data_IF_548991654191
#
_entry.id   IF_548991654191
#
_cell.length_a   1.000
_cell.length_b   1.000
_cell.length_c   1.000
_cell.angle_alpha   90.00
_cell.angle_beta   90.00
_cell.angle_gamma   90.00
#
_symmetry.space_group_name_H-M   'P 1'
#
loop_
_entity.id
_entity.type
_entity.pdbx_description
1 polymer ?
#
# COMPACT_ATOMS: atom_id res chain seq x y z
N UNK A 1 -22.64 38.65 -26.48
CA UNK A 1 -23.05 37.86 -24.80
C UNK A 1 -21.67 37.39 -24.76
N UNK A 2 -21.04 38.03 -23.98
CA UNK A 2 -19.54 38.57 -24.14
C UNK A 2 -18.96 37.41 -23.15
N UNK A 3 -17.72 36.56 -24.18
CA UNK A 3 -16.90 35.10 -23.29
C UNK A 3 -16.78 35.34 -22.13
N UNK A 4 -16.87 36.37 -21.15
CA UNK A 4 -16.93 36.70 -19.75
C UNK A 4 -18.07 36.36 -18.88
N UNK A 5 -19.21 36.11 -19.52
CA UNK A 5 -20.45 35.68 -19.29
C UNK A 5 -20.81 34.39 -19.65
N UNK A 6 -19.99 33.27 -20.32
CA UNK A 6 -20.01 32.37 -20.39
C UNK A 6 -18.98 31.58 -19.55
N UNK A 7 -17.84 32.22 -19.07
CA UNK A 7 -16.96 31.94 -18.10
C UNK A 7 -16.85 32.01 -16.65
N UNK A 8 -17.95 32.90 -16.22
CA UNK A 8 -18.46 33.43 -14.99
C UNK A 8 -19.65 32.42 -14.58
N UNK A 9 -20.44 32.19 -15.62
CA UNK A 9 -21.83 31.32 -15.56
C UNK A 9 -21.07 29.30 -15.67
N UNK A 10 -19.68 28.91 -16.57
CA UNK A 10 -19.09 27.99 -16.10
C UNK A 10 -18.59 27.64 -14.70
N UNK A 11 -18.01 28.82 -14.05
CA UNK A 11 -17.71 29.05 -12.40
C UNK A 11 -18.15 28.86 -11.85
N UNK A 12 -19.60 29.36 -12.23
CA UNK A 12 -20.15 29.20 -11.22
C UNK A 12 -21.24 28.19 -11.13
N UNK A 13 -21.79 27.89 -12.69
CA UNK A 13 -21.94 26.31 -12.56
C UNK A 13 -21.27 25.11 -11.61
N UNK A 14 -19.92 25.27 -11.87
CA UNK A 14 -18.93 24.30 -10.76
C UNK A 14 -19.19 24.51 -9.84
N UNK A 15 -19.73 25.59 -8.76
CA UNK A 15 -19.61 25.76 -7.39
C UNK A 15 -21.10 25.17 -7.14
N UNK A 16 -21.72 25.36 -7.55
CA UNK A 16 -23.64 25.29 -7.18
C UNK A 16 -23.47 23.28 -7.50
N UNK A 17 -23.83 22.55 -6.19
CA UNK A 17 -23.52 21.07 -6.02
C UNK A 17 -24.37 20.43 -7.22
N UNK A 18 -23.60 20.11 -8.45
CA UNK A 18 -24.08 18.90 -9.14
C UNK A 18 -24.29 17.52 -9.53
N UNK A 19 -25.48 17.16 -9.39
CA UNK A 19 -25.59 15.78 -9.89
C UNK A 19 -25.26 15.25 -10.87
N UNK A 20 -24.69 14.06 -10.60
CA UNK A 20 -23.57 13.61 -11.21
C UNK A 20 -24.12 12.81 -13.11
N UNK A 21 -24.82 14.05 -13.33
CA UNK A 21 -26.12 13.44 -15.06
C UNK A 21 -25.14 14.79 -16.11
N UNK A 22 -24.65 15.46 -16.01
CA UNK A 22 -23.71 16.42 -17.15
C UNK A 22 -22.03 16.21 -16.89
N UNK A 23 -21.91 15.43 -17.77
CA UNK A 23 -20.20 15.67 -18.19
C UNK A 23 -19.95 16.56 -19.48
N UNK A 24 -20.79 17.87 -19.37
CA UNK A 24 -20.16 18.90 -19.89
C UNK A 24 -18.75 19.35 -19.74
N UNK A 25 -18.21 19.68 -20.57
CA UNK A 25 -16.55 19.49 -21.03
C UNK A 25 -16.06 20.39 -19.98
N UNK A 26 -15.27 19.96 -18.55
CA UNK A 26 -14.48 20.67 -18.01
C UNK A 26 -13.35 21.20 -18.71
N UNK A 27 -13.53 22.94 -18.80
CA UNK A 27 -11.64 23.17 -20.00
C UNK A 27 -10.64 22.71 -19.12
N UNK A 28 -9.41 22.21 -20.33
CA UNK A 28 -8.44 21.69 -19.97
C UNK A 28 -7.65 22.85 -19.18
N UNK A 29 -6.72 22.76 -18.27
CA UNK A 29 -5.60 23.74 -18.04
C UNK A 29 -5.26 24.90 -18.92
N UNK A 30 -5.27 23.96 -19.90
CA UNK A 30 -4.31 25.12 -21.40
C UNK A 30 -5.61 25.55 -21.76
N UNK A 31 -6.62 25.29 -21.67
CA UNK A 31 -7.69 26.55 -22.40
C UNK A 31 -8.05 27.19 -21.26
N UNK A 32 -8.38 27.05 -19.89
CA UNK A 32 -8.20 28.21 -19.20
C UNK A 32 -6.96 29.73 -18.99
N UNK A 33 -5.50 28.64 -19.42
CA UNK A 33 -4.53 29.89 -19.89
C UNK A 33 -4.83 30.32 -21.34
N UNK A 34 -5.16 30.06 -22.03
CA UNK A 34 -5.48 30.88 -23.35
C UNK A 34 -6.60 31.64 -23.00
N UNK A 35 -7.88 31.09 -22.41
CA UNK A 35 -8.78 32.55 -22.14
C UNK A 35 -8.32 33.51 -21.22
N UNK A 36 -7.69 33.62 -20.36
CA UNK A 36 -6.78 34.29 -19.30
C UNK A 36 -5.71 35.62 -19.84
N UNK A 37 -4.97 34.81 -21.20
CA UNK A 37 -4.47 35.68 -21.77
C UNK A 37 -4.88 36.64 -23.25
N UNK A 38 -6.55 35.67 -23.58
CA UNK A 38 -7.49 37.00 -24.41
C UNK A 38 -8.08 37.42 -23.44
N UNK A 39 -8.11 37.47 -22.11
CA UNK A 39 -9.36 38.57 -21.11
C UNK A 39 -8.14 39.40 -20.93
N UNK A 40 -6.78 38.97 -20.66
CA UNK A 40 -5.32 40.20 -20.84
C UNK A 40 -5.81 40.94 -21.95
N UNK A 41 -6.30 41.21 -22.68
CA UNK A 41 -6.28 41.83 -24.16
C UNK A 41 -7.33 42.61 -24.34
N UNK A 42 -8.59 42.78 -23.28
CA UNK A 42 -9.68 42.91 -23.44
C UNK A 42 -9.87 44.17 -21.69
N UNK A 43 -10.20 45.30 -21.43
CA UNK A 43 -10.32 45.93 -20.29
C UNK A 43 -11.53 45.47 -19.42
N UNK A 44 -11.15 44.20 -18.65
CA UNK A 44 -12.06 43.61 -17.40
C UNK A 44 -11.58 44.39 -16.36
N UNK A 45 -12.80 44.18 -15.76
CA UNK A 45 -12.29 44.82 -14.52
C UNK A 45 -11.43 44.02 -13.62
N UNK A 46 -10.35 45.09 -13.10
CA UNK A 46 -9.10 44.66 -12.39
C UNK A 46 -9.24 43.44 -11.06
N UNK A 47 -10.52 43.69 -10.76
CA UNK A 47 -10.68 42.92 -9.38
C UNK A 47 -11.20 41.39 -10.21
N UNK A 48 -11.90 41.20 -10.65
CA UNK A 48 -11.87 40.10 -10.95
C UNK A 48 -10.74 39.08 -12.04
N UNK A 49 -10.21 39.89 -12.61
CA UNK A 49 -8.98 39.38 -13.05
C UNK A 49 -8.14 38.84 -12.02
N UNK A 50 -7.83 39.66 -10.97
CA UNK A 50 -6.72 38.85 -10.09
C UNK A 50 -7.47 37.72 -9.02
N UNK A 51 -8.70 37.45 -9.20
CA UNK A 51 -9.31 36.62 -8.88
C UNK A 51 -8.84 35.21 -9.43
N UNK A 52 -8.89 35.29 -10.50
CA UNK A 52 -8.74 34.09 -12.09
C UNK A 52 -7.21 34.33 -12.41
N UNK A 53 -6.75 34.86 -11.87
CA UNK A 53 -5.07 34.54 -12.29
C UNK A 53 -4.59 34.28 -10.57
N UNK A 54 -5.14 34.12 -9.25
CA UNK A 54 -4.93 33.51 -8.09
C UNK A 54 -5.26 32.43 -8.55
N UNK A 55 -6.46 31.82 -8.97
CA UNK A 55 -6.97 30.45 -8.75
C UNK A 55 -6.18 29.46 -10.25
N UNK A 56 -5.67 30.21 -11.28
CA UNK A 56 -5.12 29.69 -11.99
C UNK A 56 -3.28 28.94 -11.47
N UNK A 57 -3.24 30.32 -10.87
CA UNK A 57 -1.63 29.91 -10.01
C UNK A 57 -1.70 28.64 -9.11
N UNK A 58 -2.86 28.54 -8.52
CA UNK A 58 -3.53 27.66 -7.27
C UNK A 58 -3.67 26.51 -8.32
N UNK A 59 -4.07 26.63 -8.81
CA UNK A 59 -4.46 25.31 -10.30
C UNK A 59 -3.41 24.52 -10.61
N UNK A 60 -1.91 25.11 -11.18
CA UNK A 60 -0.82 25.29 -11.38
C UNK A 60 0.34 24.19 -10.52
N UNK A 61 0.07 25.34 -9.01
CA UNK A 61 0.77 24.56 -8.17
C UNK A 61 0.41 22.96 -7.82
N UNK A 62 -1.03 22.90 -7.94
CA UNK A 62 -1.76 21.57 -7.58
C UNK A 62 -0.89 20.61 -8.68
N UNK A 63 -1.36 21.12 -10.06
CA UNK A 63 -0.45 20.29 -11.15
C UNK A 63 0.97 19.81 -11.11
N UNK A 64 1.55 20.77 -10.77
CA UNK A 64 2.72 20.64 -10.72
C UNK A 64 3.12 19.47 -9.41
N UNK A 65 2.97 19.37 -8.64
CA UNK A 65 2.88 18.64 -7.40
C UNK A 65 2.28 17.20 -7.86
N UNK A 66 1.43 17.20 -8.59
CA UNK A 66 1.09 15.83 -8.73
C UNK A 66 1.86 15.66 -10.31
N UNK A 67 2.47 16.25 -11.00
CA UNK A 67 3.50 15.58 -12.02
C UNK A 67 4.65 15.06 -11.46
N UNK A 68 4.74 15.83 -10.09
CA UNK A 68 6.46 15.72 -9.52
C UNK A 68 6.11 14.27 -9.09
N UNK A 69 4.82 13.62 -8.25
CA UNK A 69 4.69 12.32 -7.40
C UNK A 69 5.12 11.62 -8.34
N UNK A 70 3.62 11.71 -9.89
CA UNK A 70 4.32 10.75 -11.05
C UNK A 70 4.85 10.53 -11.61
N UNK A 71 5.74 11.38 -12.23
CA UNK A 71 7.48 11.34 -12.36
C UNK A 71 8.41 10.90 -11.43
N UNK A 72 7.81 10.88 -10.24
CA UNK A 72 8.61 10.21 -8.83
C UNK A 72 8.47 8.70 -9.16
N UNK A 73 6.91 8.43 -9.40
CA UNK A 73 6.78 6.60 -9.83
C UNK A 73 7.15 6.58 -10.81
N UNK A 74 7.26 6.97 -11.87
CA UNK A 74 7.87 6.29 -13.06
C UNK A 74 9.06 6.14 -13.06
N UNK A 75 10.21 7.09 -12.34
CA UNK A 75 11.57 6.76 -11.62
C UNK A 75 11.43 5.40 -11.18
N UNK A 76 10.63 5.18 -9.91
CA UNK A 76 10.64 4.33 -9.02
C UNK A 76 9.71 2.75 -10.02
N UNK A 77 9.60 3.16 -10.77
CA UNK A 77 9.12 1.84 -11.61
C UNK A 77 10.29 1.17 -12.58
N UNK A 78 10.95 2.08 -13.20
CA UNK A 78 11.93 1.77 -13.70
C UNK A 78 13.21 1.39 -12.94
N UNK A 79 13.69 1.86 -12.02
CA UNK A 79 14.49 1.66 -10.77
C UNK A 79 14.62 0.48 -10.11
N UNK A 80 15.80 -0.65 -11.19
CA UNK A 80 15.21 -1.85 -10.78
C UNK A 80 15.69 -2.38 -9.48
N UNK A 81 16.96 -1.34 -8.85
CA UNK A 81 17.87 -1.66 -7.33
C UNK A 81 18.48 -0.58 -7.57
N UNK A 82 18.20 -0.05 -6.05
CA UNK A 82 19.15 0.77 -5.48
C UNK A 82 19.49 2.25 -5.72
N UNK A 83 19.21 2.90 -6.75
CA UNK A 83 19.00 4.41 -6.76
C UNK A 83 18.42 4.83 -5.57
N UNK A 84 19.41 5.70 -4.23
CA UNK A 84 19.26 6.38 -3.40
C UNK A 84 18.27 7.69 -3.77
N UNK A 85 17.05 7.63 -4.18
CA UNK A 85 16.23 8.47 -4.68
C UNK A 85 15.49 8.94 -3.41
N UNK A 86 16.15 10.00 -3.02
CA UNK A 86 15.63 10.89 -2.04
C UNK A 86 14.68 10.60 -1.76
N UNK A 87 14.44 9.67 0.02
CA UNK A 87 13.30 8.92 -0.21
C UNK A 87 11.78 10.03 0.73
N UNK A 88 11.78 10.77 -0.41
CA UNK A 88 10.38 11.25 0.00
C UNK A 88 8.80 10.88 -0.43
N UNK A 89 8.82 10.12 0.45
CA UNK A 89 7.54 9.22 0.33
C UNK A 89 6.49 9.83 0.58
N UNK A 90 5.43 9.60 -0.24
CA UNK A 90 4.36 10.43 0.40
C UNK A 90 3.70 9.37 1.03
N UNK A 91 2.26 9.76 2.15
CA UNK A 91 1.65 9.14 2.40
C UNK A 91 0.26 8.79 1.02
N UNK A 92 -0.52 7.60 1.54
CA UNK A 92 -1.73 7.55 0.69
C UNK A 92 -3.00 8.85 0.69
N UNK A 93 -2.74 9.14 2.39
CA UNK A 93 -3.58 10.14 2.38
C UNK A 93 -3.43 11.45 2.29
N UNK A 94 -2.09 11.93 2.18
CA UNK A 94 -1.92 13.19 1.32
C UNK A 94 -2.34 13.02 0.04
N UNK A 95 -1.82 12.01 -0.54
CA UNK A 95 -1.99 12.50 -1.98
C UNK A 95 -3.94 12.26 -2.27
N UNK A 96 -4.75 11.49 -1.28
CA UNK A 96 -6.12 11.39 -1.57
C UNK A 96 -6.67 13.04 -1.08
N UNK A 97 -5.32 13.77 -0.02
CA UNK A 97 -5.80 15.28 0.29
C UNK A 97 -5.74 16.09 -0.70
N UNK A 98 -4.60 15.86 -1.78
CA UNK A 98 -4.16 16.51 -3.04
C UNK A 98 -5.42 16.02 -4.40
N UNK A 99 -5.76 14.90 -4.65
CA UNK A 99 -6.91 14.32 -5.67
C UNK A 99 -7.89 15.59 -4.84
N UNK A 100 -8.29 15.43 -3.69
CA UNK A 100 -9.77 16.13 -3.14
C UNK A 100 -9.72 17.87 -3.63
N UNK A 101 -8.38 18.02 -3.32
CA UNK A 101 -8.10 19.54 -4.15
C UNK A 101 -8.48 19.81 -5.53
N UNK A 102 -7.54 18.98 -6.20
CA UNK A 102 -7.46 19.06 -7.27
C UNK A 102 -8.99 18.98 -8.19
N UNK A 103 -9.90 17.90 -7.59
CA UNK A 103 -11.02 17.21 -7.82
C UNK A 103 -12.33 18.68 -7.82
N UNK A 104 -11.93 19.32 -6.18
CA UNK A 104 -12.30 20.70 -6.16
C UNK A 104 -11.90 21.43 -7.42
N UNK A 105 -11.07 21.49 -8.11
CA UNK A 105 -10.90 22.89 -8.95
C UNK A 105 -11.67 22.52 -10.30
N UNK A 106 -12.21 23.50 -11.00
CA UNK A 106 -13.04 23.59 -12.05
C UNK A 106 -12.74 23.19 -13.22
N UNK A 107 -11.37 22.61 -13.11
CA UNK A 107 -11.01 22.37 -14.28
C UNK A 107 -10.29 21.18 -14.46
N UNK A 108 -10.39 20.11 -15.55
CA UNK A 108 -9.60 18.69 -15.73
C UNK A 108 -8.44 18.55 -16.25
N UNK A 109 -7.51 18.10 -15.49
CA UNK A 109 -5.81 17.34 -15.78
C UNK A 109 -5.66 16.24 -15.76
N UNK A 110 -4.78 15.78 -16.71
CA UNK A 110 -4.19 14.47 -17.47
C UNK A 110 -3.61 13.93 -15.91
N UNK A 111 -3.48 14.61 -15.30
CA UNK A 111 -2.15 14.13 -14.07
C UNK A 111 -3.28 13.44 -13.03
N UNK A 112 -4.13 14.22 -12.60
CA UNK A 112 -5.33 13.93 -12.06
C UNK A 112 -6.12 12.34 -11.58
N UNK A 113 -6.21 12.41 -13.47
CA UNK A 113 -6.37 10.95 -14.01
C UNK A 113 -5.29 9.63 -13.61
N UNK A 114 -4.63 10.23 -13.71
CA UNK A 114 -3.05 9.22 -13.28
C UNK A 114 -2.76 9.11 -12.18
N UNK A 115 -3.00 10.24 -11.59
CA UNK A 115 -2.63 10.21 -9.98
C UNK A 115 -4.02 9.19 -9.33
N UNK A 116 -5.08 9.57 -9.52
CA UNK A 116 -6.71 8.31 -9.26
C UNK A 116 -5.96 7.14 -9.64
N UNK A 117 -5.43 7.04 -10.96
CA UNK A 117 -5.05 5.34 -10.52
C UNK A 117 -3.71 4.64 -10.40
N UNK A 118 -2.83 5.70 -9.99
CA UNK A 118 -1.66 5.38 -8.77
C UNK A 118 -2.20 4.68 -7.66
N UNK A 119 -3.27 5.79 -7.11
CA UNK A 119 -3.59 5.41 -6.22
C UNK A 119 -4.33 4.57 -5.90
N UNK A 120 -5.23 4.18 -6.47
CA UNK A 120 -5.90 2.84 -6.59
C UNK A 120 -5.33 1.55 -6.67
N UNK A 121 -4.13 1.47 -7.57
CA UNK A 121 -3.50 0.26 -7.72
C UNK A 121 -2.64 0.16 -6.19
N UNK A 122 -2.11 1.33 -5.84
CA UNK A 122 -1.50 1.15 -4.12
C UNK A 122 -2.33 0.94 -3.08
N UNK A 123 -3.64 1.24 -3.15
CA UNK A 123 -4.70 0.45 -2.70
C UNK A 123 -5.32 -1.12 -2.61
N UNK A 124 -5.44 -1.21 -3.89
CA UNK A 124 -5.42 -2.76 -4.08
C UNK A 124 -4.42 -3.27 -3.77
N UNK A 125 -2.82 -2.86 -4.00
CA UNK A 125 -1.56 -3.81 -3.58
C UNK A 125 -2.17 -4.03 -1.74
N UNK A 126 -2.25 -3.01 -1.14
CA UNK A 126 -2.37 -2.80 0.63
C UNK A 126 -3.56 -3.75 0.58
N UNK A 127 -4.66 -4.10 -0.40
CA UNK A 127 -5.62 -4.58 0.49
C UNK A 127 -5.09 -6.49 0.49
N UNK A 128 -4.03 -6.33 -0.88
CA UNK A 128 -3.38 -7.84 -1.05
C UNK A 128 -2.50 -7.93 0.18
N UNK A 129 -1.88 -7.48 0.53
CA UNK A 129 -0.94 -7.59 1.98
C UNK A 129 -1.88 -7.83 3.07
N UNK A 130 -3.57 -7.10 3.72
CA UNK A 130 -3.59 -7.40 4.13
C UNK A 130 -4.32 -8.66 4.08
N UNK A 131 -4.61 -8.96 2.64
CA UNK A 131 -5.25 -10.18 2.75
C UNK A 131 -4.47 -11.43 3.38
N UNK A 132 -3.24 -11.70 3.25
CA UNK A 132 -2.06 -12.59 3.29
C UNK A 132 -1.17 -12.80 4.72
N UNK A 133 -2.21 -11.22 5.43
CA UNK A 133 -1.48 -11.45 6.62
C UNK A 133 -2.41 -11.70 7.74
N UNK A 134 -3.63 -11.69 6.78
CA UNK A 134 -4.52 -12.91 7.99
C UNK A 134 -5.45 -11.49 8.39
N UNK A 135 -5.40 -10.21 7.77
CA UNK A 135 -5.90 -9.08 8.67
C UNK A 135 -5.29 -8.30 9.93
N UNK A 136 -4.46 -9.13 10.05
CA UNK A 136 -3.46 -8.13 11.44
C UNK A 136 -3.41 -6.78 11.16
N UNK A 137 -2.84 -6.32 10.01
CA UNK A 137 -2.49 -4.82 9.21
C UNK A 137 -3.86 -3.41 9.59
N UNK A 138 -4.97 -4.16 9.75
CA UNK A 138 -6.20 -3.11 9.73
C UNK A 138 -6.22 -2.55 11.20
N UNK A 139 -5.55 -2.51 12.02
CA UNK A 139 -5.64 -1.84 13.77
C UNK A 139 -4.47 -0.75 13.82
N UNK A 140 -3.70 -0.70 13.14
CA UNK A 140 -2.76 0.76 13.09
C UNK A 140 -2.71 1.45 12.68
N UNK A 141 -3.10 1.86 11.43
CA UNK A 141 -3.24 2.96 10.09
C UNK A 141 -3.78 3.93 10.04
N UNK A 142 -4.48 3.90 11.18
CA UNK A 142 -6.13 5.49 11.41
C UNK A 142 -5.70 6.30 12.12
N UNK A 143 -4.78 6.50 13.10
CA UNK A 143 -4.16 7.12 13.85
C UNK A 143 -3.54 8.29 13.27
N UNK A 144 -3.79 9.64 12.97
CA UNK A 144 -3.27 10.60 12.40
C UNK A 144 -2.48 10.89 13.68
N UNK A 145 -0.49 11.25 13.38
CA UNK A 145 0.32 11.24 13.88
C UNK A 145 0.59 12.84 14.27
N UNK A 146 -0.29 12.85 15.52
CA UNK A 146 -0.45 14.81 15.86
C UNK A 146 -0.26 14.50 17.67
N UNK A 147 1.36 14.47 18.04
CA UNK A 147 1.37 14.63 19.39
C UNK A 147 0.79 13.99 20.71
N UNK A 148 1.70 14.63 21.43
CA UNK A 148 1.77 13.88 23.13
C UNK A 148 1.39 13.25 23.68
N UNK A 149 2.64 12.49 24.10
CA UNK A 149 2.86 11.21 25.16
C UNK A 149 2.03 11.65 26.70
N UNK A 150 1.04 10.55 26.77
CA UNK A 150 0.77 10.23 27.87
C UNK A 150 0.70 8.27 28.16
N UNK A 151 1.43 8.54 29.32
CA UNK A 151 0.89 6.88 29.44
C UNK A 151 -0.39 6.76 30.29
N UNK A 152 -1.08 5.94 29.42
CA UNK A 152 -2.27 5.35 30.65
C UNK A 152 -2.27 3.88 30.53
N UNK A 153 -2.22 2.80 31.19
CA UNK A 153 -2.78 1.24 31.88
C UNK A 153 -4.03 1.93 31.95
N UNK A 154 -4.45 0.55 30.95
CA UNK A 154 -5.82 -0.01 31.28
C UNK A 154 -6.11 -1.78 31.12
N UNK A 155 -6.01 -1.81 32.12
CA UNK A 155 -6.40 -3.45 32.36
C UNK A 155 -7.87 -3.52 32.08
N UNK A 156 -8.18 -4.16 31.16
CA UNK A 156 -9.56 -4.46 30.69
C UNK A 156 -9.84 -6.41 31.02
N UNK A 157 -10.21 -6.84 31.55
CA UNK A 157 -10.33 -8.30 31.86
C UNK A 157 -11.72 -8.51 31.33
N UNK A 158 -11.97 -9.68 30.66
CA UNK A 158 -12.39 -10.61 30.39
C UNK A 158 -13.70 -10.03 30.30
N UNK A 159 -14.61 -10.63 28.84
CA UNK A 159 -15.32 -10.60 27.68
C UNK A 159 -15.38 -11.60 26.78
N UNK A 160 -16.34 -12.84 27.13
CA UNK A 160 -16.55 -14.16 26.65
C UNK A 160 -17.53 -13.80 25.17
N UNK A 161 -16.80 -13.81 24.48
CA UNK A 161 -17.47 -14.15 22.53
C UNK A 161 -16.52 -14.70 21.76
N UNK A 162 -16.39 -15.96 21.98
CA UNK A 162 -15.82 -16.87 21.21
C UNK A 162 -17.09 -17.64 20.02
N UNK A 163 -17.15 -17.41 19.06
CA UNK A 163 -17.47 -18.60 18.15
C UNK A 163 -17.77 -18.20 17.02
N UNK A 164 -17.94 -17.03 16.12
CA UNK A 164 -18.28 -16.70 14.72
C UNK A 164 -17.19 -16.26 14.16
N UNK A 165 -15.88 -15.84 14.32
CA UNK A 165 -14.68 -15.48 13.37
C UNK A 165 -14.07 -16.75 13.62
N UNK A 166 -14.08 -17.79 13.59
CA UNK A 166 -12.95 -18.67 13.94
C UNK A 166 -12.84 -19.23 12.70
N UNK A 167 -13.39 -18.99 11.44
CA UNK A 167 -13.69 -19.37 10.13
C UNK A 167 -13.09 -18.86 8.99
N UNK A 168 -12.98 -17.01 9.43
CA UNK A 168 -12.49 -16.55 9.02
C UNK A 168 -10.75 -16.63 9.11
N UNK A 169 -10.61 -16.59 10.49
CA UNK A 169 -9.03 -17.09 10.78
C UNK A 169 -8.63 -17.69 10.59
N UNK A 170 -9.00 -19.38 10.17
CA UNK A 170 -8.64 -20.38 10.03
C UNK A 170 -8.64 -20.52 8.00
N UNK A 171 -8.92 -19.77 7.03
CA UNK A 171 -8.86 -19.85 6.03
C UNK A 171 -7.26 -18.93 5.41
N UNK A 172 -6.79 -18.50 6.38
CA UNK A 172 -5.64 -17.52 6.16
C UNK A 172 -4.37 -18.56 6.38
N UNK A 173 -4.34 -19.95 7.26
CA UNK A 173 -3.37 -20.57 7.25
C UNK A 173 -2.96 -21.50 5.72
N UNK A 174 -3.01 -21.35 4.96
CA UNK A 174 -2.78 -21.70 3.49
C UNK A 174 -1.36 -21.10 3.56
N UNK A 175 0.10 -21.67 3.60
CA UNK A 175 1.42 -21.19 2.92
C UNK A 175 0.87 -20.95 1.84
N UNK A 176 1.74 -19.43 2.19
CA UNK A 176 1.62 -17.97 0.76
C UNK A 176 2.59 -19.03 0.01
N UNK A 177 2.59 -18.94 -1.37
CA UNK A 177 3.86 -19.13 -2.22
C UNK A 177 4.78 -17.79 -1.99
N UNK A 178 6.16 -18.52 -1.95
CA UNK A 178 7.29 -17.54 -1.47
C UNK A 178 7.58 -16.70 -2.85
N UNK A 179 7.55 -16.77 -3.70
CA UNK A 179 7.19 -16.17 -5.67
C UNK A 179 6.12 -14.97 -5.35
N UNK A 180 5.09 -15.86 -4.70
CA UNK A 180 4.12 -14.37 -4.79
C UNK A 180 4.72 -13.16 -3.44
N UNK A 181 5.17 -13.34 -2.60
CA UNK A 181 5.64 -12.87 -1.45
C UNK A 181 7.01 -11.99 -1.58
N UNK A 182 7.31 -12.83 -2.72
CA UNK A 182 8.77 -11.01 -3.38
C UNK A 182 7.70 -10.88 -4.27
N UNK A 183 7.41 -10.71 -5.16
CA UNK A 183 6.51 -10.09 -6.15
C UNK A 183 5.89 -9.17 -5.81
N UNK A 184 5.09 -9.12 -4.02
CA UNK A 184 4.39 -8.22 -4.04
C UNK A 184 5.68 -7.13 -2.99
N UNK A 185 6.90 -7.67 -2.19
CA UNK A 185 7.91 -6.97 -1.91
C UNK A 185 7.94 -6.06 -3.44
N UNK A 186 8.66 -6.67 -4.25
CA UNK A 186 9.24 -5.86 -5.58
C UNK A 186 8.45 -4.92 -5.76
N UNK A 187 6.42 -5.04 -5.95
CA UNK A 187 5.86 -3.74 -6.33
C UNK A 187 5.50 -2.86 -5.14
N UNK A 188 5.47 -3.62 -4.12
CA UNK A 188 5.82 -2.11 -2.41
C UNK A 188 6.56 -1.25 -2.81
N UNK A 189 8.15 -1.93 -3.63
CA UNK A 189 9.20 -0.88 -3.32
C UNK A 189 9.24 0.00 -4.72
N UNK A 190 8.36 -0.04 -5.64
CA UNK A 190 8.42 0.64 -7.09
C UNK A 190 7.00 1.70 -6.31
N UNK A 191 6.53 1.29 -5.63
CA UNK A 191 5.18 2.81 -5.47
C UNK A 191 6.32 4.41 -4.74
N UNK A 192 5.82 5.12 -5.13
CA UNK A 192 6.57 6.20 -4.84
C UNK A 192 5.15 6.80 -3.16
N UNK A 193 4.62 5.76 -2.99
CA UNK A 193 3.95 6.10 -1.23
C UNK A 193 5.04 5.28 0.00
N UNK A 194 4.48 5.82 1.18
CA UNK A 194 5.12 4.90 2.29
C UNK A 194 4.04 4.05 2.51
N UNK A 195 5.07 2.46 2.43
CA UNK A 195 4.52 1.11 3.13
C UNK A 195 5.58 0.54 4.36
N UNK A 196 5.39 1.25 5.22
CA UNK A 196 7.16 0.88 6.31
C UNK A 196 6.31 -0.60 6.89
N UNK A 197 4.92 -0.78 7.49
CA UNK A 197 4.61 -1.66 8.24
C UNK A 197 3.96 -2.55 6.93
N UNK A 198 3.45 -2.77 6.06
CA UNK A 198 3.10 -3.74 4.64
C UNK A 198 4.45 -4.21 4.43
N UNK A 199 5.60 -3.40 4.14
CA UNK A 199 6.94 -4.29 3.79
C UNK A 199 7.29 -5.17 4.74
N UNK A 200 7.16 -4.67 5.91
CA UNK A 200 7.94 -5.06 6.70
C UNK A 200 7.35 -6.62 7.36
N UNK A 201 5.94 -6.67 7.14
CA UNK A 201 4.98 -8.29 7.03
C UNK A 201 5.73 -9.12 6.27
N UNK A 202 5.40 -8.42 4.84
CA UNK A 202 5.74 -9.26 3.70
C UNK A 202 7.60 -9.47 3.88
N UNK A 203 8.48 -8.75 4.70
CA UNK A 203 9.55 -9.82 4.79
C UNK A 203 9.75 -10.81 5.30
N UNK A 204 9.06 -10.37 6.65
CA UNK A 204 8.65 -11.14 7.96
C UNK A 204 7.93 -12.86 6.74
N UNK A 205 6.97 -12.41 6.58
CA UNK A 205 6.48 -13.40 5.66
C UNK A 205 7.27 -14.50 4.70
N UNK A 206 8.10 -13.63 3.96
CA UNK A 206 9.41 -14.38 3.48
C UNK A 206 10.06 -15.16 3.57
N UNK A 207 10.73 -14.81 4.79
CA UNK A 207 11.35 -15.42 6.15
C UNK A 207 10.87 -17.15 6.79
N UNK A 208 9.78 -16.25 6.98
CA UNK A 208 8.60 -18.11 7.41
C UNK A 208 8.36 -18.63 6.52
N UNK A 209 8.55 -18.04 5.15
CA UNK A 209 7.87 -19.18 3.56
C UNK A 209 9.28 -20.05 3.26
N UNK A 210 10.49 -18.90 3.93
CA UNK A 210 11.85 -19.65 3.30
C UNK A 210 12.16 -20.96 4.52
N UNK A 211 12.00 -20.45 5.82
CA UNK A 211 12.55 -21.18 6.87
C UNK A 211 11.45 -22.61 6.88
N UNK A 212 9.91 -22.43 6.55
CA UNK A 212 8.89 -23.92 5.78
C UNK A 212 9.90 -24.25 4.64
N UNK A 213 10.36 -23.78 3.53
CA UNK A 213 11.07 -24.52 2.50
C UNK A 213 12.36 -25.58 2.88
N UNK A 214 12.96 -24.78 3.93
CA UNK A 214 14.07 -25.66 4.57
C UNK A 214 14.15 -26.89 5.14
N UNK A 215 12.83 -26.32 6.01
CA UNK A 215 12.34 -27.82 6.53
C UNK A 215 11.51 -28.68 5.88
N UNK A 216 11.00 -28.39 4.75
CA UNK A 216 10.33 -29.25 3.98
C UNK A 216 11.09 -30.01 3.01
N UNK A 217 12.55 -29.37 2.33
CA UNK A 217 13.81 -30.54 1.78
C UNK A 217 14.17 -31.15 2.97
N UNK A 218 14.48 -30.20 4.25
CA UNK A 218 14.87 -31.44 5.22
C UNK A 218 14.12 -32.82 5.34
N UNK A 219 12.77 -32.97 5.36
CA UNK A 219 12.11 -34.11 5.72
C UNK A 219 12.18 -35.23 4.09
N UNK A 220 12.58 -34.30 3.21
CA UNK A 220 12.08 -34.51 1.77
C UNK A 220 13.67 -35.12 1.58
N UNK A 221 14.71 -35.02 2.66
CA UNK A 221 16.36 -35.85 2.32
C UNK A 221 15.95 -37.98 3.11
N UNK A 222 15.26 -38.44 2.22
CA UNK A 222 15.57 -39.70 2.74
C UNK A 222 17.18 -39.46 3.90
N UNK A 223 16.62 -39.33 5.14
CA UNK A 223 17.75 -40.42 6.13
C UNK A 223 18.02 -41.35 5.53
N UNK A 224 19.58 -41.37 5.32
CA UNK A 224 19.46 -42.51 4.76
C UNK A 224 19.92 -43.17 6.29
N UNK A 225 18.85 -44.02 6.61
CA UNK A 225 19.20 -45.11 7.71
C UNK A 225 20.24 -45.50 6.92
N UNK A 226 21.02 -45.91 7.38
CA UNK A 226 22.47 -46.76 7.75
C UNK A 226 22.14 -48.22 8.61
N UNK A 227 20.84 -48.75 8.22
CA UNK A 227 20.46 -49.91 8.32
C UNK A 227 20.97 -50.87 7.70
N UNK A 228 22.45 -50.97 8.03
CA UNK A 228 23.53 -51.89 7.53
C UNK A 228 23.29 -52.51 9.19
N UNK A 229 22.85 -53.29 8.91
CA UNK A 229 22.59 -54.92 9.43
C UNK A 229 23.83 -54.91 10.83
N UNK A 230 23.57 -54.69 12.09
CA UNK A 230 24.14 -55.74 13.10
C UNK A 230 24.31 -57.11 12.30
N UNK A 231 25.22 -57.80 12.00
CA UNK A 231 25.97 -58.72 11.83
C UNK A 231 26.85 -59.33 12.68
N UNK A 232 26.90 -59.88 14.08
CA UNK A 232 27.23 -60.50 15.29
C UNK A 232 28.69 -61.63 14.27
N UNK A 233 29.74 -61.06 14.65
CA UNK A 233 31.02 -62.18 15.05
C UNK A 233 31.81 -61.53 15.93
N UNK A 234 31.99 -61.76 17.21
CA UNK A 234 33.16 -62.54 18.11
C UNK A 234 34.09 -61.67 18.25
N UNK A 235 34.96 -61.47 18.96
CA UNK A 235 35.42 -62.11 21.17
C UNK A 235 35.55 -60.90 21.26
N UNK A 236 35.16 -61.09 23.10
CA UNK A 236 35.42 -60.90 24.51
C UNK A 236 35.86 -59.77 24.70
N UNK A 237 35.09 -59.09 25.36
CA UNK A 237 35.23 -59.17 27.15
C UNK A 237 34.84 -57.81 27.89
N UNK A 238 34.29 -58.15 29.11
CA UNK A 238 34.09 -57.10 30.27
C UNK A 238 33.40 -56.30 30.67
N UNK A 239 32.14 -55.73 31.45
CA UNK A 239 31.52 -55.50 32.31
C UNK A 239 31.53 -53.85 32.08
N UNK A 240 30.13 -53.66 31.90
CA UNK A 240 29.11 -52.92 32.88
C UNK A 240 27.80 -52.33 32.26
N UNK A 241 27.08 -52.61 33.72
CA UNK A 241 26.05 -52.35 33.83
C UNK A 241 25.09 -51.08 33.18
N UNK A 242 24.33 -50.84 33.41
CA UNK A 242 23.61 -49.90 33.30
C UNK A 242 22.22 -49.38 32.49
N UNK A 243 21.14 -50.16 32.67
CA UNK A 243 20.34 -50.50 32.64
C UNK A 243 18.91 -48.94 31.79
N UNK A 244 19.14 -48.86 31.02
CA UNK A 244 17.83 -47.82 29.63
C UNK A 244 16.80 -48.72 29.47
N UNK A 245 15.26 -48.28 30.56
CA UNK A 245 13.98 -48.76 30.31
C UNK A 245 13.71 -48.45 28.82
N UNK A 246 13.52 -48.99 27.70
CA UNK A 246 12.56 -49.35 26.71
C UNK A 246 11.23 -49.51 26.91
N UNK A 247 10.35 -48.33 27.13
CA UNK A 247 8.93 -48.47 26.78
C UNK A 247 8.75 -48.59 25.66
N UNK A 248 8.13 -49.97 26.27
CA UNK A 248 7.14 -51.12 24.96
C UNK A 248 5.93 -50.05 24.59
N UNK A 249 5.56 -50.03 22.96
CA UNK A 249 4.48 -49.40 22.73
C UNK A 249 3.42 -50.61 22.14
N UNK A 250 3.16 -51.40 23.44
CA UNK A 250 1.82 -53.08 23.57
C UNK A 250 0.63 -52.49 23.90
N UNK A 251 -0.02 -50.71 24.41
CA UNK A 251 -1.03 -51.02 24.98
C UNK A 251 -1.68 -49.46 24.33
N UNK A 252 -1.18 -49.66 22.60
CA UNK A 252 -2.43 -48.62 21.85
C UNK A 252 -3.02 -50.03 20.81
#
# INVERSE_FOLDING_TARGET
ATVRSLLLAYIHQGTETFEASSVERRPSMEEVGELLALAAKNPVKISEMAYLEDLHRRGLQLVDTASTILVRAAQLSVAKSRLTLDRVRYTIQEVQGLLRSMHSFPFRSREVDALQALVLRAEAWRKEVVAMSGGILTNETDAPTGGAVDSSKNNNRGGSSRRSDAAASAASNKPVPLKKVEALIAEGERFPFEFKNELEVLRDKKDLAKLWLEKLKRSFVPTKVNSGRSKKSGDDNAAGAGKAEKLSLSDM
#
